data_IF_854931168791
#
_entry.id   IF_854931168791
#
_cell.length_a   1.000
_cell.length_b   1.000
_cell.length_c   1.000
_cell.angle_alpha   90.00
_cell.angle_beta   90.00
_cell.angle_gamma   90.00
#
_symmetry.space_group_name_H-M   'P 1'
#
loop_
_entity.id
_entity.type
_entity.pdbx_description
1 polymer ?
#
# COMPACT_ATOMS: atom_id res chain seq x y z
N UNK A 1 -0.63 37.50 -5.25
CA UNK A 1 -0.42 36.16 -5.00
C UNK A 1 -1.28 35.64 -4.74
N UNK A 2 -2.17 34.35 -5.01
CA UNK A 2 -3.15 33.88 -4.72
C UNK A 2 -2.44 32.78 -4.34
N UNK A 3 -3.39 32.53 -2.53
CA UNK A 3 -2.70 31.23 -1.61
C UNK A 3 -3.57 30.02 -2.07
N UNK A 4 -2.63 29.47 -2.67
CA UNK A 4 -3.66 28.42 -3.53
C UNK A 4 -3.16 26.67 -1.97
N UNK A 5 -4.51 26.79 -1.44
CA UNK A 5 -4.29 25.92 0.04
C UNK A 5 -3.65 24.71 -0.84
N UNK A 6 -2.41 24.32 -0.01
CA UNK A 6 -1.91 22.62 0.06
C UNK A 6 -2.66 21.78 -0.20
N UNK A 7 -4.53 21.99 0.39
CA UNK A 7 -5.21 20.80 0.14
C UNK A 7 -5.90 20.53 -1.39
N UNK A 8 -5.85 21.37 -2.40
CA UNK A 8 -6.08 21.87 -3.70
C UNK A 8 -5.43 21.79 -4.69
N UNK A 9 -4.00 20.76 -4.52
CA UNK A 9 -2.91 20.39 -5.16
C UNK A 9 -3.61 19.42 -5.83
N UNK A 10 -3.09 18.88 -7.36
CA UNK A 10 -3.61 17.93 -8.22
C UNK A 10 -2.92 16.65 -7.09
N UNK A 11 -3.68 15.48 -7.41
CA UNK A 11 -2.57 14.27 -7.21
C UNK A 11 -1.14 14.36 -7.93
N UNK A 12 -0.43 13.83 -7.03
CA UNK A 12 0.88 13.54 -7.15
C UNK A 12 1.46 12.30 -8.52
N UNK A 13 1.97 12.74 -9.40
CA UNK A 13 2.08 11.70 -10.34
C UNK A 13 2.89 10.81 -10.23
N UNK A 14 3.20 10.21 -10.88
CA UNK A 14 3.90 8.62 -10.46
C UNK A 14 5.76 8.58 -10.39
N UNK A 15 5.85 9.44 -10.92
CA UNK A 15 7.31 9.84 -11.16
C UNK A 15 7.59 10.92 -9.64
N UNK A 16 7.29 11.60 -9.53
CA UNK A 16 7.41 12.75 -8.22
C UNK A 16 6.99 11.29 -7.11
N UNK A 17 5.74 10.60 -6.96
CA UNK A 17 5.74 9.70 -5.91
C UNK A 17 7.27 8.65 -5.45
N UNK A 18 8.02 8.55 -6.61
CA UNK A 18 9.47 7.99 -7.07
C UNK A 18 10.93 8.61 -6.37
N UNK A 19 10.39 9.93 -6.49
CA UNK A 19 11.10 11.05 -6.42
C UNK A 19 11.14 11.32 -4.69
N UNK A 20 9.60 11.11 -3.95
CA UNK A 20 9.40 11.22 -2.72
C UNK A 20 10.08 10.34 -1.98
N UNK A 21 9.71 8.91 -2.29
CA UNK A 21 10.08 7.87 -2.58
C UNK A 21 11.58 7.68 -1.93
N UNK A 22 12.68 8.14 -2.55
CA UNK A 22 13.91 8.44 -2.62
C UNK A 22 14.36 9.93 -1.69
N UNK A 23 13.94 10.85 -2.34
CA UNK A 23 14.54 12.08 -1.27
C UNK A 23 14.28 12.95 -0.50
N UNK A 24 12.58 11.92 0.23
CA UNK A 24 11.73 12.77 1.20
C UNK A 24 12.02 12.05 2.51
N UNK A 25 13.47 11.73 2.94
CA UNK A 25 14.08 11.23 4.10
C UNK A 25 13.44 10.14 4.90
N UNK A 26 13.07 10.61 5.83
CA UNK A 26 12.28 9.82 6.80
C UNK A 26 10.95 9.13 6.26
N UNK A 27 10.01 10.25 5.93
CA UNK A 27 8.85 10.28 5.47
C UNK A 27 8.70 9.38 3.90
N UNK A 28 9.51 9.32 3.11
CA UNK A 28 9.71 8.60 1.84
C UNK A 28 9.82 7.39 2.26
N UNK A 29 10.70 6.87 3.63
CA UNK A 29 11.18 5.90 3.89
C UNK A 29 9.63 5.11 4.20
N UNK A 30 9.13 5.53 4.75
CA UNK A 30 7.65 5.16 5.69
C UNK A 30 6.91 4.80 4.81
N UNK A 31 6.18 5.99 3.04
CA UNK A 31 5.79 5.45 2.59
C UNK A 31 6.54 3.75 1.39
N UNK A 32 7.88 3.85 1.68
CA UNK A 32 8.39 2.95 1.00
C UNK A 32 8.12 1.74 1.96
N UNK A 33 7.80 2.00 3.58
CA UNK A 33 7.37 0.83 4.28
C UNK A 33 6.33 0.37 3.87
N UNK A 34 5.17 0.61 4.34
CA UNK A 34 3.99 0.93 3.60
C UNK A 34 4.13 -0.20 2.42
N UNK A 35 4.44 0.67 1.64
CA UNK A 35 4.71 -0.18 0.05
C UNK A 35 4.66 -1.69 0.42
N UNK A 36 5.78 -1.95 0.89
CA UNK A 36 6.35 -3.33 1.50
C UNK A 36 5.64 -4.11 2.11
N UNK A 37 4.58 -4.05 3.07
CA UNK A 37 3.69 -3.93 3.70
C UNK A 37 2.41 -4.50 3.04
N UNK A 38 1.71 -3.71 1.97
CA UNK A 38 0.88 -4.13 1.53
C UNK A 38 0.75 -5.11 0.24
N UNK A 39 2.51 -5.17 -0.23
CA UNK A 39 2.95 -6.06 -0.93
C UNK A 39 3.00 -7.75 -0.41
N UNK A 40 3.51 -7.37 0.86
CA UNK A 40 3.38 -8.67 1.81
C UNK A 40 1.93 -9.43 2.03
N UNK A 41 1.06 -8.15 2.41
CA UNK A 41 -0.71 -8.88 2.79
C UNK A 41 -1.20 -8.78 1.81
N UNK A 42 -0.79 -9.02 0.19
CA UNK A 42 -1.33 -8.98 -0.78
C UNK A 42 -1.17 -10.21 -1.50
N UNK A 43 0.54 -10.74 -1.43
CA UNK A 43 1.15 -11.75 -1.63
C UNK A 43 0.63 -13.08 -0.50
N UNK A 44 0.36 -12.34 0.35
CA UNK A 44 -0.21 -13.78 1.80
C UNK A 44 -1.73 -13.91 0.57
N UNK A 45 -2.21 -13.19 0.42
CA UNK A 45 -3.54 -13.01 0.16
C UNK A 45 -4.13 -14.12 -1.07
N UNK A 46 -2.92 -13.12 -1.65
CA UNK A 46 -3.32 -14.63 -3.46
C UNK A 46 -2.90 -15.88 -2.68
N UNK A 47 -1.66 -15.86 -1.98
CA UNK A 47 -1.11 -17.33 -1.93
C UNK A 47 -2.45 -18.13 -0.87
N UNK A 48 -2.92 -18.01 -0.02
CA UNK A 48 -4.04 -18.41 0.82
C UNK A 48 -5.52 -18.42 -0.08
N UNK A 49 -5.56 -17.68 -0.95
CA UNK A 49 -6.79 -17.79 -2.17
C UNK A 49 -6.61 -19.14 -2.66
N UNK A 50 -5.67 -18.58 -3.71
CA UNK A 50 -5.53 -19.64 -4.06
C UNK A 50 -5.14 -21.28 -4.00
N UNK A 51 -4.27 -21.56 -2.90
CA UNK A 51 -4.03 -22.89 -2.04
C UNK A 51 -5.71 -23.53 -1.82
N UNK A 52 -6.23 -22.43 -1.37
CA UNK A 52 -7.35 -23.19 -0.42
C UNK A 52 -8.69 -23.22 -1.11
N UNK A 53 -8.83 -22.41 -2.82
CA UNK A 53 -9.51 -22.98 -3.69
C UNK A 53 -8.99 -24.02 -4.43
N UNK A 54 -7.70 -24.39 -4.91
CA UNK A 54 -7.08 -25.04 -5.17
C UNK A 54 -7.17 -26.92 -4.38
N UNK A 55 -6.91 -26.57 -3.10
CA UNK A 55 -7.52 -27.44 -2.65
C UNK A 55 -9.32 -27.98 -2.65
N UNK A 56 -10.00 -27.18 -2.35
CA UNK A 56 -11.19 -27.45 -2.32
C UNK A 56 -11.88 -27.95 -3.53
N UNK A 57 -11.22 -27.24 -4.85
CA UNK A 57 -12.05 -27.62 -5.99
C UNK A 57 -11.33 -28.57 -6.81
N UNK A 58 -10.14 -29.19 -6.68
CA UNK A 58 -9.00 -30.20 -6.74
C UNK A 58 -9.03 -31.63 -6.14
N UNK A 59 -8.77 -31.32 -4.78
CA UNK A 59 -8.29 -32.00 -3.69
C UNK A 59 -10.05 -32.99 -2.96
N UNK A 60 -11.04 -32.29 -3.14
CA UNK A 60 -12.13 -32.52 -2.11
C UNK A 60 -13.25 -32.40 -2.75
N UNK A 61 -13.30 -31.85 -4.94
CA UNK A 61 -14.14 -32.12 -5.22
C UNK A 61 -15.89 -31.61 -5.42
N UNK A 62 -15.04 -30.48 -4.36
CA UNK A 62 -16.26 -29.26 -4.49
C UNK A 62 -16.78 -28.83 -5.68
N UNK A 63 -17.83 -28.36 -5.52
CA UNK A 63 -18.60 -27.33 -6.73
C UNK A 63 -17.72 -26.17 -6.94
N UNK A 64 -17.42 -25.67 -8.00
CA UNK A 64 -17.62 -24.38 -8.31
C UNK A 64 -17.56 -23.03 -7.87
N UNK A 65 -18.80 -23.24 -7.43
CA UNK A 65 -19.34 -22.54 -6.24
C UNK A 65 -18.76 -21.67 -4.79
N UNK A 66 -18.57 -23.30 -4.53
CA UNK A 66 -17.57 -23.41 -3.24
C UNK A 66 -16.56 -22.76 -3.63
N UNK A 67 -15.37 -22.94 -4.30
CA UNK A 67 -14.49 -22.69 -5.09
C UNK A 67 -14.18 -21.18 -4.92
N UNK A 68 -15.12 -20.75 -5.60
CA UNK A 68 -15.34 -19.08 -5.67
C UNK A 68 -15.74 -18.87 -4.27
N UNK A 69 -16.52 -19.53 -3.12
CA UNK A 69 -16.75 -18.81 -2.02
C UNK A 69 -15.46 -18.90 -1.41
N UNK A 70 -14.55 -19.97 -1.24
CA UNK A 70 -13.13 -20.08 -0.56
C UNK A 70 -12.11 -19.11 -0.92
N UNK A 71 -12.07 -18.89 -2.08
CA UNK A 71 -10.89 -18.08 -2.65
C UNK A 71 -11.61 -16.32 -1.67
N UNK A 72 -12.63 -16.01 -1.73
CA UNK A 72 -12.59 -14.51 -1.02
C UNK A 72 -12.64 -15.11 0.23
N UNK A 73 -12.87 -16.11 0.64
CA UNK A 73 -12.97 -16.19 2.51
C UNK A 73 -11.44 -16.38 3.08
N UNK A 74 -11.05 -17.45 2.28
CA UNK A 74 -9.35 -16.93 2.74
C UNK A 74 -8.48 -16.26 2.05
N UNK A 75 -8.78 -15.57 1.04
CA UNK A 75 -8.27 -14.46 0.68
C UNK A 75 -7.94 -13.15 1.65
N UNK A 76 -9.30 -13.12 2.33
CA UNK A 76 -9.58 -12.08 3.61
C UNK A 76 -8.54 -12.02 4.85
N UNK A 77 -8.78 -13.75 5.01
CA UNK A 77 -8.01 -14.33 6.00
C UNK A 77 -6.32 -13.93 5.67
N UNK A 78 -5.74 -14.78 4.48
CA UNK A 78 -4.30 -14.55 3.88
C UNK A 78 -4.12 -12.79 4.31
N UNK A 79 -4.68 -11.66 4.07
CA UNK A 79 -4.71 -10.61 3.86
C UNK A 79 -4.61 -9.99 5.28
N UNK A 80 -5.34 -10.63 6.57
CA UNK A 80 -5.39 -10.31 8.07
C UNK A 80 -3.44 -10.73 8.02
N UNK A 81 -3.38 -12.05 8.02
CA UNK A 81 -2.21 -12.17 7.89
C UNK A 81 -1.11 -12.21 7.64
N UNK A 82 -1.32 -11.69 6.45
CA UNK A 82 0.16 -10.62 5.90
C UNK A 82 0.29 -9.51 6.24
N UNK A 83 -1.35 -8.92 6.68
CA UNK A 83 -0.50 -7.45 7.16
C UNK A 83 -0.34 -7.44 8.74
N UNK A 84 -0.20 -8.50 9.29
CA UNK A 84 -0.12 -8.47 10.30
C UNK A 84 2.16 -9.08 10.62
N UNK A 85 2.06 -9.85 9.51
CA UNK A 85 3.74 -10.31 9.34
C UNK A 85 3.91 -9.15 8.99
N UNK A 86 3.58 -8.43 7.69
CA UNK A 86 4.48 -6.55 7.48
C UNK A 86 4.34 -6.23 8.00
N UNK A 87 3.68 -5.84 9.44
CA UNK A 87 3.72 -4.86 10.19
C UNK A 87 5.06 -5.43 11.36
N UNK A 88 5.12 -6.40 11.67
CA UNK A 88 6.08 -6.81 12.61
C UNK A 88 7.18 -6.94 11.88
N UNK A 89 7.83 -7.10 10.64
CA UNK A 89 8.83 -7.42 9.94
C UNK A 89 9.32 -6.12 9.08
N UNK A 90 8.41 -5.32 8.89
CA UNK A 90 8.26 -3.84 8.89
C UNK A 90 7.97 -2.76 9.42
N UNK A 91 8.53 -2.72 10.72
CA UNK A 91 7.87 -1.42 11.60
C UNK A 91 7.90 0.06 11.23
N UNK A 92 6.38 0.55 11.35
CA UNK A 92 6.12 1.89 10.82
C UNK A 92 7.49 3.17 11.82
N UNK A 93 8.04 3.78 10.80
CA UNK A 93 9.24 4.71 11.31
C UNK A 93 8.33 6.37 11.13
N UNK A 94 7.36 6.29 10.79
CA UNK A 94 6.63 7.90 10.89
C UNK A 94 5.12 7.44 11.18
N UNK A 95 3.78 8.41 11.69
CA UNK A 95 2.90 8.27 11.43
C UNK A 95 2.30 8.58 9.94
N UNK A 96 1.35 8.00 9.93
CA UNK A 96 0.49 8.33 8.23
C UNK A 96 0.45 9.62 7.98
N UNK A 97 -0.48 10.08 8.81
CA UNK A 97 -1.01 11.17 8.20
C UNK A 97 0.07 12.11 8.58
N UNK A 98 1.40 12.21 9.03
CA UNK A 98 2.40 13.27 8.88
C UNK A 98 2.72 12.73 7.39
N UNK A 99 3.11 11.76 6.96
CA UNK A 99 3.42 11.21 6.19
C UNK A 99 2.63 11.39 4.87
N UNK A 100 1.82 11.91 4.66
CA UNK A 100 1.04 12.23 3.75
C UNK A 100 0.64 14.09 3.81
N UNK A 101 0.77 14.19 4.64
CA UNK A 101 1.19 16.15 4.62
C UNK A 101 1.97 16.06 4.41
N UNK A 102 3.41 15.76 4.54
CA UNK A 102 4.51 15.75 4.26
C UNK A 102 4.78 15.73 2.56
N UNK A 103 4.24 14.51 2.70
CA UNK A 103 3.81 14.48 0.53
C UNK A 103 3.41 15.55 -0.01
N UNK A 104 2.50 16.09 0.96
CA UNK A 104 1.64 17.43 0.49
C UNK A 104 2.47 18.52 0.30
N UNK A 105 3.24 18.85 1.15
CA UNK A 105 4.29 19.76 1.16
C UNK A 105 5.49 19.47 0.40
N UNK A 106 5.86 18.46 0.30
CA UNK A 106 7.32 18.33 -0.77
C UNK A 106 6.96 18.61 -2.43
N UNK A 107 5.20 18.45 -2.68
CA UNK A 107 4.91 18.18 -4.08
C UNK A 107 4.75 19.64 -3.93
N UNK A 108 4.09 20.50 -3.12
CA UNK A 108 4.27 21.84 -2.92
C UNK A 108 5.41 22.95 -3.68
N UNK A 109 6.01 22.23 -2.88
CA UNK A 109 7.27 22.52 -3.10
C UNK A 109 8.28 22.37 -4.47
N UNK A 110 7.92 21.56 -5.14
CA UNK A 110 8.82 21.23 -6.89
C UNK A 110 7.17 21.58 -7.18
N UNK A 111 5.93 21.97 -7.19
CA UNK A 111 5.69 22.86 -8.47
C UNK A 111 5.81 24.60 -8.22
N UNK A 112 6.07 24.97 -7.07
CA UNK A 112 6.48 26.25 -6.72
C UNK A 112 7.15 27.00 -7.13
N UNK A 113 8.53 26.08 -7.12
CA UNK A 113 9.81 26.41 -7.27
C UNK A 113 10.95 27.24 -6.45
N UNK A 114 12.08 27.07 -6.42
CA UNK A 114 12.88 28.26 -5.64
C UNK A 114 12.04 29.91 -6.27
N UNK A 115 12.21 30.78 -5.03
CA UNK A 115 12.12 32.28 -5.92
C UNK A 115 13.02 32.53 -6.74
N UNK A 116 12.83 32.57 -7.63
CA UNK A 116 13.96 33.49 -8.87
C UNK A 116 14.10 35.34 -8.11
#
# INVERSE_FOLDING_TARGET
MERVLVANLPPMAKEDMRDFERNGGIWGQQRKIRKTQLQCAGLSALGFATAATYYSVVKRRNTKLVGISMFFISGVSGLVIGNFFGQLRYPSVARNDETTMMRRLWWAKKCYGPPN
#
